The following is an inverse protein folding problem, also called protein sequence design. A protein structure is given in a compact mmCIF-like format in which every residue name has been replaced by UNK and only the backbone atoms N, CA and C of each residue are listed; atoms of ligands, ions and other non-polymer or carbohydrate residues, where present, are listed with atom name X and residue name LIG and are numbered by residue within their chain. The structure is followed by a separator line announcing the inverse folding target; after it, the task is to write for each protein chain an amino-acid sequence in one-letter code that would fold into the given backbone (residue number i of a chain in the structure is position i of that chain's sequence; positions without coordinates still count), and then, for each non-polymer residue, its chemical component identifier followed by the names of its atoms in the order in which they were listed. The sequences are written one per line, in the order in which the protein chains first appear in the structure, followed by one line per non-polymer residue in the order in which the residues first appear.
data_IF_479367291558
#
_entry.id   IF_479367291558
#
_cell.length_a   1.000
_cell.length_b   1.000
_cell.length_c   1.000
_cell.angle_alpha   90.00
_cell.angle_beta   90.00
_cell.angle_gamma   90.00
#
_symmetry.space_group_name_H-M   'P 1'
#
loop_
_entity.id
_entity.type
_entity.pdbx_description
1 polymer ?
#
# COMPACT_ATOMS: atom_id res chain seq x y z
N UNK A 1 22.67 -5.39 -68.17
CA UNK A 1 22.79 -6.56 -68.46
C UNK A 1 22.74 -7.59 -66.73
N UNK A 2 21.82 -8.46 -66.79
CA UNK A 2 20.62 -9.42 -67.71
C UNK A 2 19.80 -10.36 -66.83
N UNK A 3 18.63 -10.43 -67.23
CA UNK A 3 17.62 -10.99 -67.25
C UNK A 3 17.73 -13.33 -67.02
N UNK A 4 17.00 -13.45 -66.32
CA UNK A 4 16.57 -14.33 -66.28
C UNK A 4 15.72 -15.16 -64.92
N UNK A 5 14.19 -15.11 -65.72
CA UNK A 5 13.26 -16.02 -65.17
C UNK A 5 13.37 -16.98 -65.64
N UNK A 6 12.70 -18.07 -64.62
CA UNK A 6 12.46 -19.22 -65.66
C UNK A 6 10.96 -19.51 -64.96
N UNK A 7 9.94 -20.60 -65.18
CA UNK A 7 8.53 -20.69 -65.49
C UNK A 7 8.82 -22.01 -64.87
N UNK A 8 7.61 -22.58 -64.36
CA UNK A 8 6.45 -23.77 -64.29
C UNK A 8 6.94 -25.00 -64.07
N UNK A 9 6.23 -25.70 -63.53
CA UNK A 9 5.62 -27.05 -62.67
C UNK A 9 4.84 -27.36 -62.22
N UNK A 10 3.34 -27.22 -63.26
CA UNK A 10 2.25 -27.44 -62.08
C UNK A 10 2.72 -29.62 -62.14
N UNK A 11 1.86 -30.12 -61.29
CA UNK A 11 1.95 -31.26 -60.74
C UNK A 11 0.33 -31.47 -60.43
N UNK A 12 -0.91 -32.37 -61.14
CA UNK A 12 -1.51 -33.07 -60.10
C UNK A 12 -1.21 -34.32 -59.22
N UNK A 13 -1.76 -34.72 -58.47
CA UNK A 13 -1.82 -35.72 -57.32
C UNK A 13 -2.91 -35.41 -56.94
N UNK A 14 -4.05 -36.84 -57.44
CA UNK A 14 -4.32 -37.57 -56.63
C UNK A 14 -5.17 -37.52 -55.31
N UNK A 15 -6.48 -37.28 -54.87
CA UNK A 15 -7.22 -37.41 -53.88
C UNK A 15 -7.07 -39.08 -53.54
N UNK A 16 -6.92 -39.05 -52.15
CA UNK A 16 -6.61 -39.66 -51.05
C UNK A 16 -7.89 -39.67 -50.62
N UNK A 17 -8.95 -39.77 -49.91
CA UNK A 17 -10.02 -39.75 -49.01
C UNK A 17 -9.63 -40.44 -47.86
N UNK A 18 -9.01 -40.13 -46.78
CA UNK A 18 -8.87 -40.69 -45.53
C UNK A 18 -10.33 -40.79 -44.53
N UNK A 19 -10.97 -41.28 -44.24
CA UNK A 19 -12.05 -41.25 -43.53
C UNK A 19 -11.48 -40.54 -41.65
N UNK A 20 -11.43 -39.51 -41.39
CA UNK A 20 -10.85 -39.34 -40.15
C UNK A 20 -12.48 -39.31 -38.75
N UNK A 21 -12.16 -40.21 -38.30
CA UNK A 21 -13.25 -40.13 -36.73
C UNK A 21 -13.42 -39.32 -36.26
N UNK A 22 -14.11 -37.93 -36.48
CA UNK A 22 -14.19 -37.21 -35.35
C UNK A 22 -14.85 -37.61 -34.02
N UNK A 23 -14.05 -37.89 -33.42
CA UNK A 23 -14.02 -38.03 -31.82
C UNK A 23 -14.16 -36.49 -31.33
N UNK A 24 -15.88 -35.97 -31.55
CA UNK A 24 -16.30 -34.84 -30.33
C UNK A 24 -15.94 -35.23 -28.76
N UNK A 25 -14.74 -34.74 -29.01
CA UNK A 25 -14.05 -34.14 -27.41
C UNK A 25 -15.18 -32.96 -27.41
N UNK A 26 -16.60 -33.40 -26.42
CA UNK A 26 -17.41 -32.33 -25.59
C UNK A 26 -16.47 -31.52 -24.71
N UNK A 27 -15.63 -30.41 -24.79
CA UNK A 27 -15.19 -29.85 -24.22
C UNK A 27 -15.77 -28.86 -23.72
N UNK A 28 -16.70 -29.06 -22.49
CA UNK A 28 -17.35 -28.48 -21.71
C UNK A 28 -16.61 -27.06 -21.28
N UNK A 29 -16.58 -26.42 -21.92
CA UNK A 29 -16.35 -24.77 -21.90
C UNK A 29 -17.58 -23.76 -21.17
N UNK A 30 -18.27 -23.94 -20.79
CA UNK A 30 -19.15 -22.89 -20.17
C UNK A 30 -18.72 -22.42 -18.96
N UNK A 31 -18.42 -21.52 -19.21
CA UNK A 31 -17.86 -20.72 -17.48
C UNK A 31 -19.55 -20.20 -17.65
N UNK A 32 -20.04 -20.79 -16.86
CA UNK A 32 -21.64 -20.72 -16.20
C UNK A 32 -21.14 -20.53 -14.44
N UNK A 33 -21.52 -19.16 -14.26
CA UNK A 33 -21.49 -19.41 -12.63
C UNK A 33 -22.25 -20.45 -11.87
N UNK A 34 -21.68 -21.68 -11.63
CA UNK A 34 -22.48 -22.17 -10.77
C UNK A 34 -21.75 -22.30 -9.86
N UNK A 35 -22.92 -21.78 -8.37
CA UNK A 35 -23.09 -21.47 -7.06
C UNK A 35 -22.14 -22.85 -6.37
N UNK A 36 -21.61 -23.38 -7.22
CA UNK A 36 -20.75 -25.01 -6.52
C UNK A 36 -19.31 -24.44 -5.72
N UNK A 37 -19.18 -24.83 -4.76
CA UNK A 37 -17.42 -24.47 -3.82
C UNK A 37 -16.43 -25.39 -5.08
N UNK A 38 -15.41 -24.69 -5.19
CA UNK A 38 -14.06 -25.50 -6.34
C UNK A 38 -13.81 -26.39 -5.07
N UNK A 39 -13.65 -27.16 -5.58
CA UNK A 39 -13.14 -28.42 -4.83
C UNK A 39 -11.57 -28.92 -5.99
N UNK A 40 -10.19 -29.26 -4.87
CA UNK A 40 -9.32 -29.61 -5.47
C UNK A 40 -8.67 -30.57 -4.40
N UNK A 41 -8.44 -31.73 -4.83
CA UNK A 41 -7.89 -32.81 -4.20
C UNK A 41 -8.72 -33.14 -3.08
N UNK A 42 -10.17 -32.95 -3.32
CA UNK A 42 -11.07 -33.48 -2.16
C UNK A 42 -10.91 -32.06 -1.53
N UNK A 43 -10.49 -31.27 -1.31
CA UNK A 43 -10.78 -30.46 -0.28
C UNK A 43 -11.85 -28.90 -0.73
N UNK A 44 -11.88 -28.15 -0.28
CA UNK A 44 -12.45 -26.65 -0.63
C UNK A 44 -11.84 -25.86 -0.81
N UNK A 45 -11.77 -24.88 -1.72
CA UNK A 45 -10.87 -23.73 -2.23
C UNK A 45 -11.52 -23.06 -2.15
N UNK A 46 -10.35 -22.11 -1.13
CA UNK A 46 -10.82 -20.42 -0.89
C UNK A 46 -9.61 -19.85 -1.70
N UNK A 47 -9.84 -18.86 -2.36
CA UNK A 47 -9.70 -17.84 -3.41
C UNK A 47 -9.19 -16.75 -2.56
N UNK A 48 -7.76 -16.53 -2.48
CA UNK A 48 -7.59 -14.63 -2.00
C UNK A 48 -6.78 -13.76 -3.31
N UNK A 49 -7.33 -12.78 -3.49
CA UNK A 49 -6.59 -11.83 -4.34
C UNK A 49 -6.06 -10.30 -3.16
N UNK A 50 -4.58 -10.61 -3.63
CA UNK A 50 -4.07 -9.61 -2.34
C UNK A 50 -3.01 -8.60 -3.29
N UNK A 51 -2.14 -7.76 -3.12
CA UNK A 51 -1.30 -7.01 -3.26
C UNK A 51 -0.40 -6.62 -2.18
N UNK A 52 1.11 -6.42 -2.84
CA UNK A 52 2.34 -5.77 -2.10
C UNK A 52 2.47 -6.86 -0.91
N UNK A 53 2.91 -6.49 0.01
CA UNK A 53 3.26 -7.17 1.29
C UNK A 53 2.50 -7.01 2.48
N UNK A 54 1.58 -7.67 2.22
CA UNK A 54 0.27 -7.68 3.14
C UNK A 54 0.37 -8.55 4.26
N UNK A 55 1.60 -9.59 4.54
CA UNK A 55 2.11 -10.55 5.37
C UNK A 55 1.13 -12.03 5.37
N UNK A 56 0.60 -12.29 4.93
CA UNK A 56 -0.37 -13.28 4.82
C UNK A 56 0.66 -14.46 4.20
N UNK A 57 1.11 -14.15 2.86
CA UNK A 57 1.88 -14.96 2.21
C UNK A 57 3.54 -15.29 2.20
N UNK A 58 3.61 -14.09 2.91
CA UNK A 58 5.26 -13.94 3.24
C UNK A 58 5.70 -14.28 4.27
N UNK A 59 4.67 -14.97 5.13
CA UNK A 59 5.05 -15.25 6.79
C UNK A 59 3.84 -16.83 5.75
N UNK A 60 4.63 -17.96 7.39
CA UNK A 60 3.70 -19.18 7.15
C UNK A 60 2.17 -18.77 7.54
N UNK A 61 1.63 -17.94 7.52
CA UNK A 61 0.18 -18.00 8.13
C UNK A 61 -0.83 -18.82 7.65
N UNK A 62 -0.68 -18.74 6.12
CA UNK A 62 -1.58 -19.61 5.29
C UNK A 62 -1.33 -20.92 5.12
N UNK A 63 -0.29 -21.28 5.62
CA UNK A 63 0.46 -23.02 5.56
C UNK A 63 -0.67 -23.03 6.79
N UNK A 64 -0.45 -22.41 8.03
CA UNK A 64 -0.79 -22.80 9.42
C UNK A 64 -1.85 -23.03 9.26
N UNK A 65 -2.83 -22.11 9.08
CA UNK A 65 -4.49 -22.45 8.71
C UNK A 65 -4.83 -23.74 7.98
N UNK A 66 -4.09 -23.81 7.09
CA UNK A 66 -4.38 -25.32 6.02
C UNK A 66 -4.18 -26.46 6.29
N UNK A 67 -2.98 -26.43 7.64
CA UNK A 67 -2.80 -27.38 8.46
C UNK A 67 -4.14 -27.68 9.91
N UNK A 68 -4.23 -26.71 10.06
CA UNK A 68 -5.53 -26.70 11.62
C UNK A 68 -6.74 -27.51 10.82
N UNK A 69 -6.81 -26.72 9.84
CA UNK A 69 -8.28 -26.96 8.50
C UNK A 69 -8.03 -27.80 7.57
N UNK A 70 -7.87 -29.20 7.79
CA UNK A 70 -6.92 -30.29 6.58
C UNK A 70 -7.88 -30.35 5.20
N UNK A 71 -9.33 -29.61 5.13
CA UNK A 71 -10.45 -29.78 4.22
C UNK A 71 -10.36 -29.01 3.49
N UNK A 72 -9.07 -27.55 3.95
CA UNK A 72 -9.39 -26.32 2.76
C UNK A 72 -8.40 -26.15 2.33
N UNK A 73 -8.21 -25.86 1.32
CA UNK A 73 -7.06 -25.26 0.44
C UNK A 73 -7.30 -23.62 0.48
N UNK A 74 -5.99 -23.14 0.54
CA UNK A 74 -6.00 -21.41 -0.01
C UNK A 74 -4.87 -21.32 -1.32
N UNK A 75 -5.69 -20.61 -2.40
CA UNK A 75 -4.75 -20.38 -3.31
C UNK A 75 -4.96 -18.57 -3.03
N UNK A 76 -3.56 -17.80 -2.69
CA UNK A 76 -3.41 -16.43 -3.04
C UNK A 76 -2.84 -16.19 -4.09
N UNK A 77 -3.39 -15.30 -5.13
CA UNK A 77 -2.25 -14.14 -5.59
C UNK A 77 -2.66 -13.00 -5.68
N UNK A 78 -0.96 -12.43 -5.35
CA UNK A 78 -0.52 -11.45 -5.30
C UNK A 78 0.04 -10.44 -6.65
N UNK A 79 -1.19 -9.24 -6.16
CA UNK A 79 -0.09 -8.16 -7.30
C UNK A 79 0.69 -7.36 -6.94
N UNK A 80 1.70 -7.41 -7.63
CA UNK A 80 3.18 -6.38 -7.14
C UNK A 80 3.11 -5.33 -6.27
N UNK A 81 1.94 -4.64 -7.28
CA UNK A 81 1.56 -3.11 -6.26
C UNK A 81 -0.18 -3.12 -6.13
N UNK A 82 -0.18 -2.05 -5.71
CA UNK A 82 -1.79 -1.99 -5.47
C UNK A 82 -2.77 -1.37 -6.72
N UNK A 83 -1.62 -0.32 -7.23
CA UNK A 83 -2.79 -0.11 -8.52
C UNK A 83 -2.71 -0.80 -9.87
N UNK A 84 -2.31 -1.45 -10.05
CA UNK A 84 -2.40 -3.17 -10.76
C UNK A 84 -3.48 -3.76 -10.33
N UNK A 85 -2.91 -4.60 -8.86
CA UNK A 85 -4.14 -5.07 -8.44
C UNK A 85 -5.83 -4.11 -8.46
N UNK A 86 -6.04 -3.07 -7.90
CA UNK A 86 -7.02 -2.31 -8.01
C UNK A 86 -7.59 -2.15 -9.41
N UNK A 87 -6.86 -1.98 -10.03
CA UNK A 87 -7.61 -2.35 -11.99
C UNK A 87 -8.42 -3.14 -12.45
N UNK A 88 -7.37 -4.39 -11.78
CA UNK A 88 -8.36 -5.70 -11.82
C UNK A 88 -9.36 -5.84 -11.15
N UNK A 89 -9.64 -5.57 -10.21
CA UNK A 89 -10.41 -5.60 -8.96
C UNK A 89 -12.00 -5.05 -9.97
N UNK A 90 -11.69 -3.47 -10.09
CA UNK A 90 -12.63 -2.65 -11.06
C UNK A 90 -13.38 -3.54 -12.20
N UNK A 91 -12.14 -3.96 -12.59
CA UNK A 91 -12.77 -5.11 -14.43
C UNK A 91 -13.75 -5.74 -13.77
N UNK A 92 -13.21 -6.82 -12.89
CA UNK A 92 -13.96 -8.05 -12.46
C UNK A 92 -15.61 -7.89 -11.29
N UNK A 93 -15.30 -6.75 -11.27
CA UNK A 93 -16.29 -6.31 -9.84
C UNK A 93 -17.86 -5.44 -11.02
N UNK A 94 -16.94 -5.04 -12.00
CA UNK A 94 -17.89 -4.64 -13.30
C UNK A 94 -18.38 -5.90 -14.20
N UNK A 95 -17.29 -6.63 -14.47
CA UNK A 95 -17.78 -7.57 -15.37
C UNK A 95 -18.66 -8.82 -14.26
N UNK A 96 -18.65 -8.87 -12.66
CA UNK A 96 -19.60 -9.43 -12.18
C UNK A 96 -19.01 -11.02 -12.42
N UNK A 97 -17.25 -11.26 -12.33
CA UNK A 97 -17.10 -12.29 -13.22
C UNK A 97 -15.30 -12.24 -12.85
N UNK A 98 -15.05 -13.26 -12.38
CA UNK A 98 -13.17 -13.43 -11.95
C UNK A 98 -13.05 -12.95 -10.79
N UNK A 99 -13.90 -12.31 -10.30
CA UNK A 99 -13.65 -12.30 -8.60
C UNK A 99 -12.80 -13.33 -7.66
N UNK A 100 -11.81 -13.18 -6.60
CA UNK A 100 -11.76 -14.08 -5.50
C UNK A 100 -12.46 -13.97 -4.31
N UNK A 101 -12.78 -15.12 -3.81
CA UNK A 101 -13.61 -15.28 -2.70
C UNK A 101 -13.23 -14.59 -2.09
N UNK A 102 -11.67 -13.94 -1.68
CA UNK A 102 -11.53 -12.54 -0.26
C UNK A 102 -10.25 -11.95 -1.24
N UNK A 103 -11.13 -10.68 -0.62
CA UNK A 103 -10.52 -8.98 -1.82
C UNK A 103 -9.52 -8.83 -0.53
N UNK A 104 -8.49 -8.13 -0.67
CA UNK A 104 -7.78 -6.89 -0.15
C UNK A 104 -8.42 -5.59 -0.34
N UNK A 105 -8.21 -5.18 0.29
CA UNK A 105 -8.53 -3.25 0.57
C UNK A 105 -7.88 -2.60 1.13
N UNK A 106 -7.45 -1.61 0.12
CA UNK A 106 -6.34 -0.63 0.45
C UNK A 106 -7.22 0.63 0.72
N UNK A 107 -6.88 1.18 1.82
CA UNK A 107 -7.84 2.22 2.63
C UNK A 107 -7.98 3.86 1.47
N UNK A 108 -7.31 3.71 0.75
CA UNK A 108 -7.71 4.60 -0.37
C UNK A 108 -8.56 4.49 -1.44
N UNK A 109 -8.69 3.24 -1.48
CA UNK A 109 -9.86 2.52 -2.07
C UNK A 109 -11.53 2.33 -1.76
N UNK A 110 -11.08 2.10 0.05
CA UNK A 110 -12.04 1.82 0.77
C UNK A 110 -13.56 2.49 0.60
N UNK A 111 -13.13 3.69 0.57
CA UNK A 111 -14.58 4.81 0.33
C UNK A 111 -15.14 4.43 -0.95
N UNK A 112 -14.33 4.35 -1.87
CA UNK A 112 -15.36 3.93 -3.05
C UNK A 112 -16.00 2.81 -3.40
N UNK A 113 -15.66 1.74 -2.64
CA UNK A 113 -15.79 0.75 -2.34
C UNK A 113 -17.36 0.07 -1.53
N UNK A 114 -17.22 0.98 -0.24
CA UNK A 114 -18.27 1.07 0.46
C UNK A 114 -19.42 2.05 -0.17
N UNK A 115 -19.20 2.87 -0.87
CA UNK A 115 -20.14 3.47 -1.53
C UNK A 115 -21.24 3.35 -2.74
N UNK A 116 -19.73 2.52 -3.75
CA UNK A 116 -20.55 1.94 -4.91
C UNK A 116 -20.96 0.30 -4.92
N UNK A 117 -19.78 -0.42 -4.24
CA UNK A 117 -19.82 -1.96 -4.33
C UNK A 117 -20.26 -2.67 -3.08
N UNK A 118 -20.91 -1.97 -2.24
CA UNK A 118 -20.90 -2.32 -0.86
C UNK A 118 -21.93 -4.16 -1.21
N UNK A 119 -22.90 -3.65 -1.89
CA UNK A 119 -23.77 -4.89 -2.35
C UNK A 119 -23.32 -6.67 -2.88
N UNK A 120 -21.53 -5.96 -3.20
CA UNK A 120 -21.03 -7.02 -3.71
C UNK A 120 -19.94 -7.54 -2.72
N UNK A 121 -20.10 -7.39 -1.76
CA UNK A 121 -19.43 -7.68 -0.74
C UNK A 121 -20.18 -8.51 0.68
N UNK A 122 -19.51 -9.84 1.15
CA UNK A 122 -20.46 -9.97 2.07
C UNK A 122 -20.37 -8.84 3.58
N UNK A 123 -21.73 -8.77 4.31
CA UNK A 123 -21.67 -8.39 5.45
C UNK A 123 -20.92 -9.63 6.84
N UNK A 124 -19.76 -8.53 6.89
CA UNK A 124 -18.74 -8.86 8.40
C UNK A 124 -18.93 -8.47 9.81
N UNK A 125 -20.33 -8.01 9.67
CA UNK A 125 -20.65 -7.30 11.60
C UNK A 125 -21.27 -8.35 12.10
N UNK A 126 -21.08 -9.67 12.09
CA UNK A 126 -21.62 -10.69 12.45
C UNK A 126 -21.12 -11.75 12.86
N UNK A 127 -19.47 -10.87 12.52
CA UNK A 127 -18.38 -12.01 13.03
C UNK A 127 -17.88 -11.79 14.39
N UNK A 128 -18.01 -13.03 15.11
CA UNK A 128 -17.27 -12.72 16.57
C UNK A 128 -15.82 -12.13 16.61
N UNK A 129 -15.79 -11.78 17.88
CA UNK A 129 -14.44 -10.65 18.46
C UNK A 129 -14.13 -9.86 17.95
N UNK A 130 -15.13 -8.76 16.81
CA UNK A 130 -14.50 -7.42 16.52
C UNK A 130 -14.53 -6.54 17.24
N UNK A 131 -14.30 -6.63 18.59
CA UNK A 131 -14.56 -5.60 19.75
C UNK A 131 -12.95 -5.37 20.13
N UNK A 132 -12.21 -6.25 19.25
CA UNK A 132 -10.33 -6.10 19.38
C UNK A 132 -9.96 -4.81 18.34
N UNK A 133 -10.72 -4.46 16.97
CA UNK A 133 -10.13 -3.26 16.15
C UNK A 133 -10.47 -2.39 17.16
N UNK A 134 -9.26 -1.38 16.63
CA UNK A 134 -9.59 0.42 16.07
C UNK A 134 -11.05 0.80 16.52
N UNK A 135 -12.08 1.09 16.63
CA UNK A 135 -13.49 1.65 15.86
C UNK A 135 -12.86 2.66 15.16
N UNK A 136 -11.94 3.20 14.77
CA UNK A 136 -11.81 4.70 13.71
C UNK A 136 -11.37 3.71 12.27
N UNK A 137 -10.70 2.36 12.29
CA UNK A 137 -10.59 0.97 11.17
C UNK A 137 -11.69 0.92 10.35
N UNK A 138 -12.53 -0.22 11.59
CA UNK A 138 -14.09 -0.30 11.25
C UNK A 138 -14.50 0.72 10.99
N UNK A 139 -14.54 1.46 11.07
CA UNK A 139 -15.75 2.55 10.42
C UNK A 139 -15.20 3.08 9.09
N UNK A 140 -13.65 2.89 8.83
CA UNK A 140 -13.66 3.48 7.18
C UNK A 140 -14.23 2.46 6.02
N UNK A 141 -14.58 0.55 6.57
CA UNK A 141 -15.26 0.31 5.63
C UNK A 141 -16.49 -0.13 6.00
N UNK A 142 -17.44 0.37 6.77
CA UNK A 142 -18.77 0.38 7.51
C UNK A 142 -19.86 1.22 6.75
N UNK A 143 -21.28 1.00 6.02
CA UNK A 143 -22.12 1.83 5.12
C UNK A 143 -22.55 2.32 6.19
N UNK A 144 -23.26 3.33 6.10
CA UNK A 144 -24.42 4.15 6.42
C UNK A 144 -25.11 3.03 7.27
N UNK A 145 -25.98 2.00 6.94
CA UNK A 145 -26.69 1.04 7.36
C UNK A 145 -26.06 -0.09 8.29
N UNK A 146 -25.12 0.57 8.36
CA UNK A 146 -23.89 -0.75 9.48
C UNK A 146 -23.45 -1.66 9.01
N UNK A 147 -23.69 -2.11 7.73
CA UNK A 147 -22.84 -3.11 7.10
C UNK A 147 -21.46 -3.05 6.53
N UNK A 148 -20.52 -3.97 7.84
CA UNK A 148 -19.02 -4.15 7.61
C UNK A 148 -18.03 -4.84 6.12
N UNK A 149 -17.81 -4.51 5.61
CA UNK A 149 -17.16 -5.49 4.28
C UNK A 149 -16.17 -5.74 4.63
N UNK A 150 -15.05 -4.90 5.31
CA UNK A 150 -13.56 -5.81 5.54
C UNK A 150 -13.36 -5.57 6.71
N UNK A 151 -12.48 -6.65 7.55
CA UNK A 151 -11.81 -6.65 8.79
C UNK A 151 -10.12 -6.03 8.22
N UNK A 152 -9.82 -4.83 9.42
CA UNK A 152 -8.64 -4.72 9.37
C UNK A 152 -7.63 -5.19 9.61
N UNK A 153 -6.55 -5.26 9.11
CA UNK A 153 -4.76 -6.28 8.63
C UNK A 153 -4.17 -5.40 9.49
N UNK A 154 -3.77 -3.99 9.08
CA UNK A 154 -3.08 -3.41 9.49
C UNK A 154 -3.35 -1.45 9.79
N UNK A 155 -2.42 -0.70 10.12
CA UNK A 155 -2.60 0.51 9.95
C UNK A 155 -1.30 0.77 9.76
N UNK A 156 -0.96 2.44 9.37
CA UNK A 156 0.01 2.91 8.67
C UNK A 156 0.82 3.89 9.60
N UNK A 157 0.98 3.88 10.96
CA UNK A 157 1.73 4.97 11.37
C UNK A 157 3.00 5.50 11.04
N UNK A 158 3.30 6.30 10.73
CA UNK A 158 4.27 7.34 10.42
C UNK A 158 5.89 7.68 11.48
N UNK A 159 6.90 7.46 10.54
CA UNK A 159 8.05 7.34 11.70
C UNK A 159 8.89 8.56 10.13
N UNK A 160 10.11 8.46 10.30
CA UNK A 160 11.33 9.18 9.42
C UNK A 160 12.37 7.93 9.64
N UNK A 161 12.86 7.21 8.28
CA UNK A 161 13.52 6.69 8.41
C UNK A 161 15.20 7.05 7.74
N UNK A 162 16.28 7.08 8.48
CA UNK A 162 17.45 7.77 8.16
C UNK A 162 18.48 7.08 8.17
N UNK A 163 19.52 7.19 7.44
CA UNK A 163 20.65 7.68 6.93
C UNK A 163 21.80 7.71 8.26
N UNK A 164 22.20 6.58 9.27
CA UNK A 164 23.51 6.93 10.38
C UNK A 164 24.19 7.46 9.80
N UNK A 165 24.86 6.54 8.98
CA UNK A 165 26.33 6.52 8.17
C UNK A 165 26.36 7.93 7.87
N UNK A 166 25.03 8.76 6.81
CA UNK A 166 25.17 9.69 6.13
C UNK A 166 24.57 10.89 6.97
N UNK A 167 23.82 10.84 8.25
CA UNK A 167 23.95 11.99 9.20
C UNK A 167 25.00 12.15 10.00
N UNK A 168 25.76 10.98 10.22
CA UNK A 168 27.40 11.25 10.45
C UNK A 168 28.15 11.65 9.73
N UNK A 169 28.06 11.79 8.42
CA UNK A 169 29.26 11.88 7.49
C UNK A 169 28.69 13.62 6.87
N UNK A 170 27.30 14.04 7.38
CA UNK A 170 26.90 15.51 7.61
C UNK A 170 26.89 16.38 8.54
N UNK A 171 28.07 15.51 9.89
CA UNK A 171 28.04 16.16 11.35
C UNK A 171 26.69 16.13 12.26
N UNK A 172 25.55 15.61 11.86
CA UNK A 172 24.44 15.64 11.96
C UNK A 172 24.13 14.42 13.67
N UNK A 173 23.46 14.62 14.13
CA UNK A 173 23.39 13.45 15.41
C UNK A 173 22.66 12.21 14.96
N UNK A 174 23.37 11.11 15.28
CA UNK A 174 23.10 9.62 14.70
C UNK A 174 22.14 8.93 15.77
N UNK A 175 22.03 9.11 16.99
CA UNK A 175 20.79 8.67 17.95
C UNK A 175 19.84 9.19 17.60
N UNK A 176 18.11 7.93 17.97
CA UNK A 176 17.44 8.64 17.11
C UNK A 176 16.47 9.41 18.10
N UNK A 177 16.81 9.41 19.26
CA UNK A 177 16.18 10.43 19.88
C UNK A 177 16.85 11.61 19.83
N UNK A 178 17.59 12.02 19.29
CA UNK A 178 18.39 13.48 19.29
C UNK A 178 17.99 13.41 17.37
N UNK A 179 17.86 12.85 17.06
CA UNK A 179 17.83 13.09 15.62
C UNK A 179 15.58 13.44 15.32
N UNK A 180 15.23 12.72 16.24
CA UNK A 180 13.51 13.33 16.48
C UNK A 180 13.87 14.58 17.11
N UNK A 181 14.58 15.13 17.71
CA UNK A 181 14.32 16.13 18.40
C UNK A 181 15.01 17.64 17.33
N UNK A 182 15.43 17.34 16.25
CA UNK A 182 15.74 18.56 15.05
C UNK A 182 14.43 18.64 14.45
N UNK A 183 13.49 17.73 14.40
CA UNK A 183 11.81 18.11 14.05
C UNK A 183 11.45 17.61 14.47
N UNK A 184 11.14 17.85 15.94
CA UNK A 184 10.17 17.51 16.46
C UNK A 184 9.06 18.48 17.01
N UNK A 185 7.99 18.30 16.27
CA UNK A 185 6.34 18.95 15.99
C UNK A 185 6.20 19.55 14.71
N UNK A 186 7.02 19.52 13.98
CA UNK A 186 7.38 20.77 13.15
C UNK A 186 7.59 20.19 12.04
N UNK A 187 7.22 19.61 10.75
CA UNK A 187 7.29 19.37 9.44
C UNK A 187 8.83 20.24 8.85
N UNK A 188 8.56 21.80 8.84
CA UNK A 188 9.34 22.93 8.52
C UNK A 188 10.35 22.80 8.84
N UNK A 189 10.56 21.97 10.19
CA UNK A 189 12.28 21.54 11.12
C UNK A 189 12.81 20.38 10.21
N UNK A 190 12.46 19.20 9.74
CA UNK A 190 12.65 18.41 8.95
C UNK A 190 13.78 18.98 7.64
N UNK A 191 12.25 20.42 6.92
CA UNK A 191 12.67 20.73 5.93
C UNK A 191 14.23 21.53 6.17
N UNK A 192 14.60 22.05 7.31
CA UNK A 192 15.44 22.88 8.14
C UNK A 192 16.43 21.81 8.07
N UNK A 193 16.16 21.33 8.89
CA UNK A 193 17.03 19.62 8.81
C UNK A 193 17.88 19.22 7.72
N UNK A 194 17.21 19.00 6.54
CA UNK A 194 17.17 19.00 5.43
C UNK A 194 18.36 19.90 4.18
N UNK A 195 18.57 21.59 4.67
CA UNK A 195 19.00 22.27 4.47
C UNK A 195 20.45 22.49 5.07
N UNK A 196 20.23 22.10 6.93
CA UNK A 196 21.28 21.89 7.05
C UNK A 196 22.27 20.73 7.14
N UNK A 197 21.65 19.84 6.56
CA UNK A 197 22.28 18.40 5.90
C UNK A 197 23.12 19.06 4.64
N UNK A 198 22.17 19.51 3.50
CA UNK A 198 22.62 19.61 2.21
C UNK A 198 23.78 20.95 2.55
N UNK A 199 23.97 21.83 3.15
CA UNK A 199 25.20 22.55 3.20
C UNK A 199 26.18 21.80 4.13
N UNK A 200 26.15 21.09 4.96
CA UNK A 200 27.34 20.11 5.57
C UNK A 200 27.71 18.81 5.02
N UNK A 201 26.95 18.24 4.26
CA UNK A 201 27.13 16.96 3.07
C UNK A 201 28.31 17.23 2.38
N UNK A 202 29.73 16.34 2.52
CA UNK A 202 30.73 16.46 1.44
C UNK A 202 30.38 15.99 -0.05
N UNK A 203 29.20 15.32 -0.03
CA UNK A 203 29.08 14.54 -1.16
C UNK A 203 27.47 15.16 -1.81
N UNK A 204 27.89 16.09 -2.94
CA UNK A 204 26.38 16.48 -3.51
C UNK A 204 25.70 15.71 -4.12
N UNK A 205 26.30 14.65 -4.18
CA UNK A 205 25.39 13.22 -4.85
C UNK A 205 24.27 12.78 -4.08
N UNK A 206 24.30 12.57 -2.70
CA UNK A 206 23.38 12.53 -1.61
C UNK A 206 22.74 13.58 -1.31
N UNK A 207 21.27 13.17 -1.50
CA UNK A 207 20.28 14.40 -0.74
C UNK A 207 19.59 13.99 0.30
N UNK A 208 19.16 14.94 0.71
CA UNK A 208 18.48 14.38 2.01
C UNK A 208 17.41 13.26 2.01
N UNK A 209 16.49 13.97 1.05
CA UNK A 209 14.99 12.66 1.24
C UNK A 209 14.92 12.64 -0.10
N UNK A 210 14.24 11.19 -0.59
CA UNK A 210 13.74 10.77 -1.32
C UNK A 210 12.83 11.37 -2.31
N UNK A 211 11.27 12.01 -1.87
CA UNK A 211 11.29 12.43 -2.95
C UNK A 211 10.34 13.94 -1.13
N UNK A 212 9.97 15.07 -2.76
CA UNK A 212 9.20 15.89 -1.56
C UNK A 212 7.76 15.29 -1.44
N UNK A 213 7.00 13.96 -2.69
CA UNK A 213 5.61 13.38 -2.37
C UNK A 213 5.93 13.03 -0.96
N UNK A 214 6.31 12.14 -0.22
CA UNK A 214 6.62 11.75 0.91
C UNK A 214 6.22 12.61 1.90
N UNK A 215 7.01 13.55 2.34
CA UNK A 215 6.42 15.00 2.90
C UNK A 215 5.15 15.35 2.59
N UNK A 216 4.85 15.26 1.73
CA UNK A 216 3.30 16.28 1.43
C UNK A 216 2.28 14.84 1.88
N UNK A 217 2.26 13.57 1.78
CA UNK A 217 1.33 12.43 2.46
C UNK A 217 1.56 12.45 3.59
N UNK A 218 2.99 13.09 4.55
CA UNK A 218 3.42 12.70 5.48
C UNK A 218 2.20 13.65 6.28
N UNK A 219 1.83 15.00 5.95
CA UNK A 219 1.22 15.81 6.71
C UNK A 219 -0.08 16.04 6.57
N UNK A 220 -0.59 15.52 5.04
CA UNK A 220 -2.14 15.50 4.70
C UNK A 220 -2.80 14.26 5.77
N UNK A 221 -2.02 12.79 5.79
CA UNK A 221 -2.56 12.05 6.77
C UNK A 221 -2.37 11.64 8.00
N UNK A 222 -1.92 13.12 8.46
CA UNK A 222 -1.50 13.38 10.06
C UNK A 222 -2.96 14.68 10.24
N UNK A 223 -3.91 14.49 9.08
CA UNK A 223 -4.87 15.74 9.76
C UNK A 223 -6.00 14.95 9.19
N UNK A 224 -7.33 15.42 9.93
CA UNK A 224 -8.77 14.57 9.90
C UNK A 224 -8.95 14.33 8.49
N UNK A 225 -9.21 15.60 7.85
CA UNK A 225 -9.53 16.29 6.55
C UNK A 225 -8.66 16.31 5.47
N UNK A 226 -8.81 15.40 4.67
CA UNK A 226 -7.78 15.87 3.81
C UNK A 226 -8.32 16.54 2.54
N UNK A 227 -9.23 15.39 1.81
CA UNK A 227 -9.10 16.15 0.46
C UNK A 227 -10.97 15.98 0.38
N UNK A 228 -11.72 15.69 1.20
CA UNK A 228 -13.03 15.27 1.13
C UNK A 228 -13.30 16.24 2.64
N UNK A 229 -14.39 16.90 3.02
CA UNK A 229 -15.38 17.10 3.94
C UNK A 229 -16.24 15.29 4.19
N UNK A 230 -16.90 16.00 5.84
CA UNK A 230 -17.51 15.09 5.87
C UNK A 230 -19.14 14.45 5.32
N UNK A 231 -19.35 15.31 4.58
CA UNK A 231 -20.30 15.61 3.56
C UNK A 231 -19.90 15.20 2.40
N UNK A 232 -18.53 14.59 1.85
CA UNK A 232 -18.44 14.14 0.48
C UNK A 232 -18.10 15.03 -0.20
N UNK A 233 -18.03 16.71 0.10
CA UNK A 233 -17.39 17.59 -0.65
C UNK A 233 -16.25 17.68 -0.77
N UNK A 234 -15.31 17.90 -1.85
CA UNK A 234 -14.39 18.11 -2.11
C UNK A 234 -13.21 19.84 -1.70
N UNK A 235 -12.91 19.96 -0.54
CA UNK A 235 -12.24 20.95 -0.15
C UNK A 235 -10.81 21.09 -0.48
N UNK A 236 -9.95 20.18 -0.74
CA UNK A 236 -8.67 20.52 -1.22
C UNK A 236 -8.17 21.96 -1.13
N UNK A 237 -8.57 22.08 -2.32
CA UNK A 237 -8.14 23.90 -2.51
C UNK A 237 -8.36 25.12 -1.73
N UNK A 238 -9.35 24.84 -0.55
CA UNK A 238 -9.52 25.42 0.42
C UNK A 238 -9.25 25.16 1.62
N UNK A 239 -8.37 23.95 1.80
CA UNK A 239 -8.07 23.20 3.09
C UNK A 239 -6.66 23.45 3.36
N UNK A 240 -6.59 24.17 4.37
CA UNK A 240 -4.60 24.70 4.80
C UNK A 240 -4.14 23.57 4.68
N UNK A 241 -4.69 22.37 5.27
CA UNK A 241 -3.46 21.46 5.54
C UNK A 241 -2.87 21.14 4.12
N UNK A 242 -3.58 20.82 3.31
CA UNK A 242 -3.33 20.42 2.26
C UNK A 242 -2.39 21.88 1.00
N UNK A 243 -2.81 23.09 1.76
CA UNK A 243 -1.79 24.08 1.18
C UNK A 243 -0.91 24.06 1.87
N UNK A 244 -0.72 23.68 3.42
CA UNK A 244 0.56 23.67 3.47
C UNK A 244 1.71 22.66 3.52
N UNK A 245 0.83 21.77 3.58
CA UNK A 245 1.54 20.33 2.72
C UNK A 245 2.21 20.40 1.05
N UNK A 246 1.39 21.04 0.45
CA UNK A 246 1.94 21.64 -0.97
C UNK A 246 2.94 22.48 -1.12
N UNK A 247 3.12 23.85 -0.09
CA UNK A 247 3.69 24.70 -0.10
C UNK A 247 4.91 24.43 0.76
N UNK A 248 4.93 23.63 1.52
CA UNK A 248 6.50 22.60 2.37
C UNK A 248 7.22 21.76 1.51
N UNK A 249 6.06 21.02 1.33
CA UNK A 249 7.04 19.88 -0.21
C UNK A 249 7.49 20.69 -1.49
N UNK A 250 7.05 21.54 -1.91
CA UNK A 250 7.21 22.20 -3.51
C UNK A 250 8.77 23.05 -3.05
N UNK A 251 8.36 23.64 -1.40
CA UNK A 251 9.88 24.51 -1.32
C UNK A 251 10.62 23.24 -0.89
N UNK A 252 10.73 22.29 -0.63
CA UNK A 252 11.70 21.26 -0.25
C UNK A 252 11.95 20.62 -2.09
N UNK A 253 11.37 20.20 -3.06
CA UNK A 253 11.89 20.33 -4.03
C UNK A 253 12.93 21.11 -4.65
N UNK A 254 11.98 22.45 -4.61
CA UNK A 254 12.79 23.94 -5.13
C UNK A 254 14.09 24.24 -4.53
N UNK A 255 14.11 23.40 -3.55
CA UNK A 255 15.72 23.95 -2.42
C UNK A 255 16.83 23.00 -2.93
N UNK A 256 16.62 21.88 -3.94
CA UNK A 256 17.32 20.53 -4.36
C UNK A 256 17.54 19.59 -3.03
N UNK A 257 15.95 19.70 -2.11
CA UNK A 257 16.86 18.67 -0.69
C UNK A 257 16.48 17.05 -0.98
N UNK A 258 15.54 16.69 -2.50
CA UNK A 258 15.41 15.52 -2.82
C UNK A 258 15.92 15.18 -3.63
N UNK A 259 16.23 13.57 -3.67
CA UNK A 259 16.65 12.75 -4.58
C UNK A 259 15.62 12.72 -5.89
N UNK A 260 14.87 12.83 -5.96
CA UNK A 260 13.32 13.29 -6.75
C UNK A 260 13.09 11.75 -7.53
N UNK A 261 13.21 10.83 -6.31
CA UNK A 261 13.40 9.32 -6.55
C UNK A 261 11.41 9.27 -5.31
N UNK A 262 10.82 9.61 -6.48
CA UNK A 262 9.20 8.82 -5.89
C UNK A 262 9.43 7.44 -5.62
N UNK A 263 8.91 7.18 -4.41
CA UNK A 263 8.29 5.82 -3.87
C UNK A 263 7.88 5.05 -4.40
N UNK A 264 8.28 3.93 -4.46
CA UNK A 264 7.88 3.01 -5.30
C UNK A 264 8.13 3.09 -7.19
N UNK A 265 8.45 3.84 -7.24
CA UNK A 265 9.18 4.42 -8.66
C UNK A 265 10.33 3.58 -8.91
N UNK A 266 10.60 3.37 -9.94
CA UNK A 266 11.68 2.68 -10.71
C UNK A 266 13.09 3.55 -10.42
N UNK A 267 13.58 3.26 -9.72
CA UNK A 267 15.02 4.09 -9.07
C UNK A 267 15.07 4.30 -7.53
N UNK A 268 13.81 4.02 -6.74
CA UNK A 268 13.72 4.63 -5.44
C UNK A 268 14.33 3.28 -4.70
N UNK A 269 14.09 1.99 -5.01
CA UNK A 269 14.79 0.53 -4.83
C UNK A 269 16.05 0.98 -4.70
N UNK A 270 16.96 0.98 -6.06
CA UNK A 270 18.34 1.10 -6.04
C UNK A 270 18.39 1.93 -4.86
N UNK A 271 18.08 3.38 -5.17
CA UNK A 271 18.01 4.43 -4.05
C UNK A 271 18.31 4.33 -2.77
N UNK A 272 17.49 3.33 -1.85
CA UNK A 272 17.72 2.63 -0.36
C UNK A 272 19.36 1.97 -0.82
N UNK A 273 19.53 1.25 -1.23
CA UNK A 273 20.49 0.01 -1.80
C UNK A 273 22.16 1.08 -1.78
N UNK A 274 21.91 1.93 -2.21
CA UNK A 274 23.01 2.94 -2.81
C UNK A 274 23.38 4.07 -2.22
N UNK A 275 22.31 4.50 -0.98
CA UNK A 275 22.62 5.74 -0.11
C UNK A 275 22.45 7.34 -0.89
N UNK A 276 21.28 7.25 -2.35
CA UNK A 276 20.98 8.08 -3.00
C UNK A 276 20.65 9.51 -1.64
N UNK A 277 19.93 8.87 -0.97
CA UNK A 277 19.03 9.68 0.17
C UNK A 277 19.55 9.51 1.42
N UNK A 278 19.45 10.12 2.59
CA UNK A 278 19.64 10.22 3.85
C UNK A 278 18.43 10.02 4.42
N UNK A 279 17.27 10.20 3.96
CA UNK A 279 16.31 9.75 5.22
C UNK A 279 15.00 10.07 4.25
N UNK A 280 13.79 9.54 4.05
CA UNK A 280 12.38 8.85 3.57
C UNK A 280 11.35 8.62 5.31
N UNK A 281 10.32 9.49 4.99
CA UNK A 281 9.41 9.62 5.41
C UNK A 281 8.53 8.04 4.96
N UNK A 282 8.57 7.40 6.58
CA UNK A 282 7.89 5.80 6.41
C UNK A 282 7.21 5.35 7.60
N UNK A 283 5.77 4.95 6.89
CA UNK A 283 5.15 4.08 7.71
C UNK A 283 5.45 2.69 8.16
N UNK A 284 5.02 2.42 8.93
CA UNK A 284 5.76 1.17 9.98
C UNK A 284 5.80 -0.43 8.94
N UNK A 285 4.93 -0.39 8.03
CA UNK A 285 4.66 -1.57 6.87
C UNK A 285 5.92 -1.32 6.03
N UNK A 286 6.21 -0.21 5.55
CA UNK A 286 7.56 0.41 4.59
C UNK A 286 8.82 -0.10 4.97
N UNK A 287 9.26 -0.67 6.43
CA UNK A 287 10.32 -0.84 7.08
C UNK A 287 10.56 -2.74 6.18
N UNK A 288 9.46 -3.65 5.80
CA UNK A 288 10.16 -4.65 5.30
C UNK A 288 10.58 -4.14 3.62
N UNK A 289 9.84 -4.04 3.31
CA UNK A 289 10.46 -3.38 1.57
C UNK A 289 12.01 -2.68 1.98
N UNK A 290 12.03 -1.25 2.69
CA UNK A 290 13.33 -0.66 3.01
C UNK A 290 14.57 -1.99 3.29
N UNK A 291 13.91 -2.75 4.41
CA UNK A 291 15.25 -3.93 4.44
C UNK A 291 15.52 -4.79 3.20
N UNK A 292 14.49 -5.22 2.58
CA UNK A 292 14.28 -6.28 1.56
C UNK A 292 15.84 -5.42 0.41
N UNK A 293 15.08 -4.24 0.14
CA UNK A 293 15.40 -3.47 -0.97
C UNK A 293 17.27 -2.73 -0.99
N UNK A 294 17.28 -2.71 0.20
CA UNK A 294 18.75 -1.63 0.57
C UNK A 294 19.64 -2.84 1.12
N UNK A 295 19.04 -4.13 1.15
CA UNK A 295 19.36 -5.14 1.26
C UNK A 295 20.66 -5.72 2.47
N UNK A 296 21.28 -6.60 2.85
CA UNK A 296 22.20 -6.88 4.04
C UNK A 296 23.18 -6.06 4.22
N UNK A 297 23.27 -5.74 3.85
CA UNK A 297 24.92 -4.71 3.47
C UNK A 297 24.79 -3.62 4.19
N UNK A 298 23.44 -2.85 4.04
CA UNK A 298 22.87 -1.77 4.95
C UNK A 298 22.23 -2.05 6.04
N UNK A 299 22.05 -3.45 6.59
CA UNK A 299 21.74 -3.20 7.65
C UNK A 299 22.50 -2.69 9.25
N UNK A 300 21.76 -2.12 10.02
CA UNK A 300 22.57 -1.33 10.71
C UNK A 300 22.94 0.33 10.54
N UNK A 301 22.97 0.31 9.44
CA UNK A 301 22.84 1.77 8.90
C UNK A 301 21.89 2.71 8.82
N UNK A 302 20.66 1.92 8.35
CA UNK A 302 19.32 2.47 8.76
C UNK A 302 19.01 2.72 10.09
N UNK A 303 18.30 3.61 11.01
CA UNK A 303 17.90 3.70 11.59
C UNK A 303 15.71 4.33 11.40
N UNK A 304 15.20 4.37 13.16
CA UNK A 304 13.91 4.85 12.45
C UNK A 304 13.75 5.74 13.95
N UNK A 305 13.25 7.26 13.67
CA UNK A 305 13.04 8.16 14.59
C UNK A 305 11.62 8.74 14.32
N UNK A 306 10.88 9.14 15.37
CA UNK A 306 9.59 9.89 15.81
C UNK A 306 9.81 10.43 14.49
N UNK A 307 8.50 10.74 13.59
CA UNK A 307 8.18 11.90 13.03
C UNK A 307 7.79 12.96 13.90
N UNK A 308 7.61 14.12 12.79
CA UNK A 308 7.53 14.95 13.96
C UNK A 308 5.75 15.51 14.23
N UNK A 309 5.04 14.60 13.84
CA UNK A 309 3.57 14.38 14.10
C UNK A 309 3.13 13.63 13.58
N UNK A 310 2.23 12.49 14.18
CA UNK A 310 1.45 10.92 13.93
C UNK A 310 0.71 11.43 12.54
N UNK A 311 0.91 10.39 12.09
CA UNK A 311 -0.01 10.24 10.46
C UNK A 311 -0.38 8.82 10.57
N UNK A 312 -1.62 8.46 9.71
CA UNK A 312 -2.00 7.14 9.33
C UNK A 312 -1.51 7.13 7.78
N UNK A 313 -0.28 6.46 6.99
CA UNK A 313 -0.34 6.22 5.56
C UNK A 313 -0.45 5.19 5.76
N UNK A 314 -2.16 4.36 4.73
CA UNK A 314 -2.13 3.09 4.22
C UNK A 314 -2.79 2.39 5.40
N UNK A 315 -2.62 1.42 4.96
CA UNK A 315 -3.07 0.09 6.51
C UNK A 315 -4.65 -0.25 5.46
N UNK A 316 -4.61 -1.75 5.14
CA UNK A 316 -5.86 -2.50 4.53
C UNK A 316 -7.04 -3.52 5.20
N UNK A 317 -7.61 -3.91 4.72
CA UNK A 317 -8.70 -4.61 5.34
C UNK A 317 -8.54 -6.19 4.44
N UNK A 318 -9.03 -7.45 4.47
CA UNK A 318 -9.87 -8.36 3.83
C UNK A 318 -10.89 -8.43 3.90
N UNK A 319 -12.36 -8.50 2.88
CA UNK A 319 -13.19 -8.03 2.52
C UNK A 319 -13.67 -9.64 1.93
N UNK A 320 -14.77 -10.40 1.53
CA UNK A 320 -15.52 -11.30 1.29
C UNK A 320 -16.35 -11.07 0.29
N UNK A 321 -16.37 -12.19 -0.61
CA UNK A 321 -17.59 -11.68 -1.32
C UNK A 321 -18.75 -12.64 -1.45
N UNK A 322 -20.49 -11.57 -1.48
CA UNK A 322 -21.28 -12.08 -1.19
C UNK A 322 -21.59 -13.34 -2.04
N UNK A 323 -21.28 -13.38 -3.07
CA UNK A 323 -21.60 -14.87 -3.93
C UNK A 323 -20.72 -15.13 -3.96
N UNK A 324 -19.70 -15.41 -3.07
CA UNK A 324 -18.67 -16.71 -2.69
C UNK A 324 -19.27 -18.09 -2.75
N UNK A 325 -18.82 -19.01 -3.38
CA UNK A 325 -19.76 -20.52 -3.05
C UNK A 325 -19.46 -20.93 -1.71
N UNK A 326 -18.49 -20.70 -1.45
CA UNK A 326 -17.37 -20.67 0.45
C UNK A 326 -17.20 -19.30 1.09
N UNK A 327 -18.66 -18.77 0.72
CA UNK A 327 -18.78 -17.60 1.87
C UNK A 327 -18.25 -17.97 3.59
N UNK A 328 -18.57 -18.97 3.74
CA UNK A 328 -18.58 -18.94 5.05
C UNK A 328 -17.10 -19.47 5.87
N UNK A 329 -16.88 -20.12 5.03
CA UNK A 329 -15.41 -20.55 5.04
C UNK A 329 -14.70 -19.59 5.08
N UNK A 330 -14.83 -18.44 3.86
CA UNK A 330 -13.90 -17.62 3.91
C UNK A 330 -13.82 -16.17 5.24
N UNK A 331 -15.41 -16.29 5.62
CA UNK A 331 -15.46 -15.47 7.09
C UNK A 331 -14.56 -15.71 8.15
N UNK A 332 -14.45 -17.32 8.31
CA UNK A 332 -14.09 -17.60 9.47
C UNK A 332 -12.05 -17.73 9.17
N UNK A 333 -11.49 -17.62 7.66
CA UNK A 333 -10.31 -17.31 7.39
C UNK A 333 -10.15 -15.68 7.92
N UNK A 334 -11.18 -15.17 6.98
CA UNK A 334 -11.02 -13.65 7.22
C UNK A 334 -10.78 -13.61 9.02
N UNK A 335 -11.33 -13.61 9.50
CA UNK A 335 -11.76 -13.22 10.62
C UNK A 335 -10.53 -14.11 11.67
N UNK A 336 -9.79 -15.35 10.96
CA UNK A 336 -8.65 -15.59 12.20
C UNK A 336 -7.37 -15.41 11.37
N UNK A 337 -7.26 -14.74 10.05
CA UNK A 337 -5.82 -13.97 9.66
C UNK A 337 -6.06 -12.30 10.44
N UNK A 338 -6.87 -11.85 10.51
CA UNK A 338 -7.34 -10.52 11.27
C UNK A 338 -7.02 -10.41 12.47
N UNK A 339 -6.93 -11.54 13.53
CA UNK A 339 -7.28 -12.04 14.88
C UNK A 339 -5.77 -11.15 15.35
N UNK A 340 -6.09 -10.80 16.66
CA UNK A 340 -4.79 -10.14 17.48
C UNK A 340 -3.40 -10.96 17.55
N UNK A 341 -3.18 -12.10 17.62
CA UNK A 341 -2.17 -12.68 17.68
C UNK A 341 -1.24 -12.96 16.02
N UNK A 342 -2.28 -13.08 14.79
CA UNK A 342 -1.91 -13.41 14.16
C UNK A 342 -1.32 -11.85 13.01
N UNK A 343 -1.82 -10.93 13.45
CA UNK A 343 -1.60 -9.56 13.26
C UNK A 343 -0.54 -9.37 14.12
N UNK A 344 0.04 -9.44 15.41
CA UNK A 344 1.52 -9.31 16.24
C UNK A 344 2.89 -10.39 15.80
N UNK A 345 1.59 -11.50 15.12
CA UNK A 345 2.84 -12.15 13.81
C UNK A 345 3.24 -11.43 13.03
N UNK A 346 2.37 -11.45 12.62
CA UNK A 346 2.98 -10.33 10.80
C UNK A 346 4.07 -8.90 11.17
N UNK A 347 3.40 -8.21 12.69
CA UNK A 347 4.63 -7.36 12.74
C UNK A 347 5.58 -7.64 13.24
N UNK A 348 5.88 -8.97 13.86
CA UNK A 348 7.12 -9.26 14.55
C UNK A 348 7.92 -9.92 13.41
N UNK A 349 7.26 -10.19 11.99
CA UNK A 349 8.00 -10.76 10.90
C UNK A 349 8.49 -9.83 10.18
N UNK A 350 7.23 -8.54 9.75
CA UNK A 350 7.47 -7.48 8.88
C UNK A 350 7.65 -6.28 8.55
N UNK A 351 6.94 -5.89 10.23
CA UNK A 351 6.82 -4.64 10.76
C UNK A 351 5.50 -3.91 10.42
N UNK A 352 4.62 -4.84 9.68
CA UNK A 352 3.21 -4.44 9.73
C UNK A 352 2.46 -4.04 10.63
N UNK A 353 2.24 -2.47 10.69
CA UNK A 353 1.44 -2.72 12.13
C UNK A 353 -0.06 -2.48 12.71
N UNK A 354 -0.52 -3.30 13.98
CA UNK A 354 -1.95 -4.35 13.95
C UNK A 354 -2.72 -2.78 14.11
N UNK A 355 -3.95 -3.32 13.19
CA UNK A 355 -5.22 -2.83 13.08
C UNK A 355 -6.04 -2.55 14.56
N UNK A 356 -5.60 -4.06 15.08
CA UNK A 356 -6.03 -4.51 16.73
C UNK A 356 -5.60 -3.70 17.68
N UNK A 357 -6.66 -3.31 18.57
CA UNK A 357 -5.60 -2.44 19.99
C UNK A 357 -5.57 -3.75 20.81
N UNK A 358 -5.83 -4.90 20.79
CA UNK A 358 -5.52 -5.89 21.78
C UNK A 358 -4.20 -6.40 21.15
N UNK A 359 -3.57 -6.25 20.08
CA UNK A 359 -2.49 -6.65 19.57
C UNK A 359 -1.35 -5.86 19.87
N UNK A 360 -1.46 -4.25 20.15
CA UNK A 360 -0.62 -3.44 20.77
C UNK A 360 -0.42 -3.79 22.14
N UNK A 361 -1.07 -4.21 22.68
CA UNK A 361 -0.50 -4.80 23.83
C UNK A 361 0.38 -6.24 24.28
N UNK A 362 0.15 -7.18 23.06
CA UNK A 362 1.04 -8.18 22.84
C UNK A 362 2.40 -7.79 23.17
N UNK A 363 3.12 -8.94 24.23
CA UNK A 363 4.58 -8.73 23.80
C UNK A 363 5.58 -8.58 22.80
N UNK A 364 4.81 -9.02 21.95
CA UNK A 364 6.05 -9.08 20.46
C UNK A 364 5.38 -7.68 19.39
N UNK A 365 4.64 -6.78 19.74
CA UNK A 365 4.43 -5.63 19.41
C UNK A 365 4.57 -4.28 19.88
N UNK A 366 4.40 -4.53 21.58
CA UNK A 366 4.68 -3.45 22.57
C UNK A 366 6.13 -3.32 23.05
N UNK A 367 6.78 -4.93 22.60
CA UNK A 367 8.49 -4.89 22.84
C UNK A 367 9.31 -4.99 21.73
N UNK A 368 8.22 -4.83 20.65
CA UNK A 368 9.04 -4.86 18.98
C UNK A 368 10.73 -4.42 18.96
N UNK A 369 10.95 -4.70 18.08
CA UNK A 369 12.34 -3.88 17.71
C UNK A 369 13.00 -4.49 16.13
N UNK A 370 13.31 -3.56 15.52
CA UNK A 370 14.05 -4.30 14.34
C UNK A 370 15.63 -4.37 14.15
N UNK A 371 16.33 -5.30 14.39
CA UNK A 371 17.79 -5.54 14.40
C UNK A 371 18.08 -4.98 12.65
N UNK A 372 17.37 -4.88 11.61
CA UNK A 372 18.04 -4.08 10.54
C UNK A 372 18.01 -2.38 10.66
N UNK A 373 17.14 -2.20 11.26
CA UNK A 373 17.01 -0.33 11.94
C UNK A 373 18.11 -0.42 12.98
N UNK A 374 19.27 -0.62 13.68
CA UNK A 374 19.79 -0.93 14.52
C UNK A 374 19.07 -0.78 15.91
N UNK A 375 18.42 -1.69 15.56
CA UNK A 375 17.65 -2.64 17.27
C UNK A 375 16.67 -1.17 17.67
N UNK A 376 16.30 -0.94 16.37
CA UNK A 376 14.89 0.23 16.50
C UNK A 376 13.45 -0.32 17.52
N UNK A 377 13.53 0.07 18.72
CA UNK A 377 11.93 0.23 19.36
C UNK A 377 11.07 0.51 18.32
N UNK A 378 10.71 -0.78 17.41
CA UNK A 378 9.33 -0.08 16.18
C UNK A 378 8.06 0.10 17.09
N UNK A 379 8.07 -1.05 17.74
CA UNK A 379 6.83 -1.34 18.48
C UNK A 379 6.39 0.14 19.37
N UNK A 380 7.20 0.41 20.07
CA UNK A 380 7.29 2.11 20.74
C UNK A 380 6.98 2.94 19.96
N UNK A 381 8.11 3.31 18.67
CA UNK A 381 8.12 4.54 18.12
C UNK A 381 6.46 4.28 17.38
N UNK A 382 6.26 3.67 16.67
CA UNK A 382 5.40 3.62 15.90
C UNK A 382 3.75 3.36 16.84
N UNK A 383 4.09 2.87 18.00
CA UNK A 383 2.92 3.05 19.07
C UNK A 383 2.51 3.87 19.68
N UNK A 384 3.34 5.25 19.99
CA UNK A 384 3.20 6.32 19.83
C UNK A 384 2.85 7.22 19.00
N UNK A 385 3.54 6.91 17.86
CA UNK A 385 2.82 7.72 16.23
C UNK A 385 1.07 7.38 16.30
N UNK A 386 0.66 5.90 16.38
CA UNK A 386 -0.77 5.64 16.36
C UNK A 386 -1.43 6.16 17.42
N UNK A 387 -1.05 6.60 18.67
CA UNK A 387 -2.13 7.36 19.40
C UNK A 387 -2.49 8.78 19.22
N UNK A 388 -1.22 9.59 18.01
CA UNK A 388 -1.32 10.81 17.64
C UNK A 388 -2.24 11.08 16.32
N UNK A 389 -2.54 9.50 15.50
CA UNK A 389 -3.44 9.40 14.59
C UNK A 389 -4.94 10.18 15.52
N UNK A 390 -5.66 10.93 14.65
CA UNK A 390 -7.19 11.13 14.99
C UNK A 390 -7.79 10.04 14.73
N UNK A 391 -8.76 10.40 15.60
CA UNK A 391 -9.58 9.19 15.99
C UNK A 391 -10.76 9.15 14.89
N UNK A 392 -10.93 10.01 13.74
CA UNK A 392 -11.41 10.08 12.78
C UNK A 392 -10.82 10.61 11.79
N UNK A 393 -10.87 10.19 10.75
CA UNK A 393 -10.19 10.58 9.31
C UNK A 393 -11.52 10.46 7.92
N UNK A 394 -11.60 11.60 7.41
CA UNK A 394 -12.33 11.32 6.33
C UNK A 394 -11.86 11.04 5.34
N UNK A 395 -12.73 9.85 4.51
CA UNK A 395 -12.47 9.49 3.56
C UNK A 395 -13.23 9.69 2.64
N UNK A 396 -12.61 9.70 0.98
CA UNK A 396 -13.14 10.52 0.05
C UNK A 396 -13.31 9.31 -1.22
N UNK A 397 -14.13 9.07 -1.79
CA UNK A 397 -14.23 7.98 -2.93
C UNK A 397 -13.05 8.17 -4.27
N UNK A 398 -12.46 9.34 -3.98
CA UNK A 398 -11.15 9.45 -5.20
C UNK A 398 -10.08 9.51 -4.50
N UNK A 399 -9.84 9.32 -2.93
CA UNK A 399 -8.74 9.70 -2.14
C UNK A 399 -7.31 9.27 -2.64
N UNK A 400 -7.59 8.04 -2.96
CA UNK A 400 -5.93 7.56 -3.78
C UNK A 400 -5.42 7.90 -5.19
N UNK A 401 -6.80 8.40 -6.15
CA UNK A 401 -6.59 9.32 -7.46
C UNK A 401 -6.06 11.02 -7.45
N UNK A 402 -6.64 11.39 -6.26
CA UNK A 402 -5.86 12.81 -5.75
C UNK A 402 -4.93 12.72 -5.34
N UNK A 403 -4.45 12.21 -4.66
CA UNK A 403 -3.04 11.90 -3.91
C UNK A 403 -2.11 11.74 -5.16
N UNK A 404 -2.05 10.80 -6.19
CA UNK A 404 -1.58 10.45 -6.76
C UNK A 404 -1.66 11.36 -8.04
N UNK A 405 -2.81 12.39 -8.55
CA UNK A 405 -2.68 13.51 -9.04
C UNK A 405 -1.24 14.75 -8.01
N UNK A 406 -1.81 14.90 -7.13
CA UNK A 406 -0.52 15.73 -5.92
C UNK A 406 0.56 15.14 -6.51
N UNK A 407 1.15 13.69 -5.98
CA UNK A 407 2.36 13.39 -6.27
C UNK A 407 3.17 13.53 -7.96
N UNK A 408 2.15 12.99 -9.15
CA UNK A 408 2.33 13.79 -10.22
C UNK A 408 2.79 15.25 -10.05
N UNK A 409 1.72 16.16 -9.28
CA UNK A 409 1.99 17.64 -9.25
C UNK A 409 3.37 17.93 -8.45
N UNK A 410 3.53 17.48 -8.10
CA UNK A 410 4.88 17.59 -7.01
C UNK A 410 6.51 16.89 -8.49
N UNK A 411 6.27 16.03 -8.76
CA UNK A 411 6.68 15.31 -9.26
C UNK A 411 7.10 16.26 -10.94
N UNK A 412 6.41 17.41 -11.57
CA UNK A 412 6.30 18.56 -12.12
C UNK A 412 7.77 19.60 -11.99
N UNK A 413 7.17 19.43 -10.68
CA UNK A 413 8.41 20.56 -9.58
C UNK A 413 9.67 19.95 -9.52
N UNK A 414 10.15 18.78 -9.31
CA UNK A 414 11.34 18.22 -9.08
C UNK A 414 12.02 18.41 -10.21
N UNK A 415 11.33 17.29 -11.35
CA UNK A 415 12.09 16.79 -12.11
C UNK A 415 11.82 17.64 -13.77
N UNK A 416 10.85 18.57 -13.57
CA UNK A 416 10.78 19.23 -14.66
C UNK A 416 10.75 20.89 -14.61
N UNK A 417 11.39 21.21 -13.59
CA UNK A 417 11.86 22.43 -12.73
C UNK A 417 10.59 23.86 -13.10
N UNK A 418 9.03 23.20 -12.80
CA UNK A 418 7.97 23.87 -12.79
C UNK A 418 7.77 24.88 -12.13
N UNK A 419 7.44 26.10 -11.89
CA UNK A 419 6.88 26.81 -10.50
C UNK A 419 6.08 25.93 -9.82
N UNK A 420 6.06 26.21 -8.11
CA UNK A 420 4.49 25.55 -7.61
C UNK A 420 3.38 26.06 -8.29
N UNK A 421 3.39 27.35 -8.64
CA UNK A 421 1.89 27.73 -9.38
C UNK A 421 1.82 26.98 -10.71
N UNK A 422 2.48 26.95 -10.99
CA UNK A 422 2.39 26.25 -12.47
C UNK A 422 1.81 24.47 -12.28
N UNK A 423 2.57 24.25 -11.50
CA UNK A 423 2.36 22.84 -11.07
C UNK A 423 1.28 22.32 -10.34
N UNK A 424 0.71 23.59 -9.31
CA UNK A 424 -0.66 23.58 -8.61
C UNK A 424 -1.86 23.61 -9.43
N UNK A 425 -1.78 24.64 -10.40
CA UNK A 425 -2.82 24.51 -11.72
C UNK A 425 -3.13 23.42 -12.60
N UNK A 426 -1.74 22.68 -12.89
CA UNK A 426 -1.86 21.65 -13.53
C UNK A 426 -2.16 20.64 -12.92
N UNK A 427 -2.27 20.44 -11.60
CA UNK A 427 -2.82 19.44 -10.66
C UNK A 427 -4.26 19.93 -10.79
N UNK A 428 -4.90 21.18 -9.77
CA UNK A 428 -6.01 21.23 -10.16
C UNK A 428 -7.31 21.19 -10.95
N UNK A 429 -6.51 21.38 -12.60
CA UNK A 429 -7.42 21.12 -13.58
C UNK A 429 -7.15 19.62 -13.51
N UNK A 430 -6.47 18.76 -13.74
CA UNK A 430 -6.59 17.24 -13.15
C UNK A 430 -7.79 16.50 -12.57
N UNK A 431 -7.76 17.40 -11.11
CA UNK A 431 -8.28 17.23 -9.93
C UNK A 431 -9.98 17.30 -10.47
N UNK A 432 -10.07 18.43 -10.86
CA UNK A 432 -11.36 18.88 -11.43
C UNK A 432 -11.87 18.07 -12.46
N UNK A 433 -11.27 17.65 -13.38
CA UNK A 433 -11.78 16.42 -14.62
C UNK A 433 -12.04 15.06 -13.54
N UNK A 434 -11.52 14.62 -12.95
CA UNK A 434 -12.30 13.49 -12.20
C UNK A 434 -12.99 13.49 -10.97
N UNK A 435 -13.37 14.73 -10.26
CA UNK A 435 -14.59 14.92 -10.12
C UNK A 435 -15.79 15.14 -11.04
N UNK A 436 -16.26 15.45 -12.07
CA UNK A 436 -17.06 15.30 -12.65
C UNK A 436 -17.41 13.89 -12.85
#
# INVERSE_FOLDING_TARGET
MGTARKRFGSTLATVTAAAVSLVLVAGCGGGGDSGEARTKDGKTVISMGLFGVMGFKETDLLDRYMKENPDILIEADVAGDEQTYYTALQTHLAAGSGLKDIQGIEIGRAKELVDTQADKFADLSGTAGLDHFLPWKSNQVTTEDGKLLGLGTDIGPMAVCYRKDLFEQAGLPTDRAEVAKLWEGDWSKYVQTGRDFKQRSKDDDVSFMDSSTGLFNAMIYGDEKQFYDKDGTLIYQDNPAVKDAWALASDAAKSGLTAKLRQFQPGWDPGLANGTFASAVCPAWMLAHISEKAGPANKGKWDVAKAPKGANWGGSFLGVMDKSPVKEEAKKLVAWLSAPEQQAYIFEKLGNFPSSKTALDLPEVAGGTSAYFSDAPIGQIFGAAAKEIPDEQVLGRKDGTIKDTFSAGLQLIESQGKSPDEAWKTTDERIQKLAR
#
